data_IF_904002874430
#
_entry.id   IF_904002874430
#
_cell.length_a   1.000
_cell.length_b   1.000
_cell.length_c   1.000
_cell.angle_alpha   90.00
_cell.angle_beta   90.00
_cell.angle_gamma   90.00
#
_symmetry.space_group_name_H-M   'P 1'
#
loop_
_entity.id
_entity.type
_entity.pdbx_description
1 polymer ?
#
# COMPACT_ATOMS: atom_id res chain seq x y z
N UNK A 1 3.67 13.40 -16.39
CA UNK A 1 3.73 12.81 -15.02
C UNK A 1 5.33 13.07 -14.18
N UNK A 2 4.77 12.88 -13.14
CA UNK A 2 5.76 12.58 -12.30
C UNK A 2 6.37 11.35 -11.95
N UNK A 3 7.66 10.58 -11.63
CA UNK A 3 8.01 9.23 -10.98
C UNK A 3 7.60 9.26 -9.62
N UNK A 4 6.79 8.07 -9.00
CA UNK A 4 7.11 8.09 -7.71
C UNK A 4 7.74 7.50 -7.26
N UNK A 5 7.70 6.17 -7.88
CA UNK A 5 8.14 4.59 -7.15
C UNK A 5 8.38 3.80 -8.60
N UNK A 6 9.36 2.85 -8.49
CA UNK A 6 9.32 1.96 -9.53
C UNK A 6 10.51 0.57 -9.07
N UNK A 7 9.74 -0.51 -9.81
CA UNK A 7 10.54 -1.67 -9.48
C UNK A 7 10.69 -2.56 -10.45
N UNK A 8 12.01 -3.21 -10.89
CA UNK A 8 12.33 -3.64 -12.07
C UNK A 8 12.67 -5.45 -11.22
N UNK A 9 11.78 -6.00 -12.36
CA UNK A 9 11.99 -7.52 -11.96
C UNK A 9 13.23 -8.43 -11.94
N UNK A 10 13.61 -9.25 -10.79
CA UNK A 10 14.90 -9.88 -10.80
C UNK A 10 15.42 -10.27 -12.44
N UNK A 11 14.49 -11.10 -13.15
CA UNK A 11 14.79 -11.42 -14.50
C UNK A 11 14.75 -10.42 -15.76
N UNK A 12 14.85 -9.10 -15.25
CA UNK A 12 15.04 -7.80 -16.01
C UNK A 12 14.24 -7.52 -16.86
N UNK A 13 12.95 -8.42 -17.28
CA UNK A 13 12.14 -8.39 -17.90
C UNK A 13 10.82 -6.94 -18.01
N UNK A 14 10.27 -6.81 -16.62
CA UNK A 14 9.57 -6.18 -16.72
C UNK A 14 10.13 -5.26 -15.78
N UNK A 15 9.19 -3.99 -15.75
CA UNK A 15 9.34 -2.82 -14.85
C UNK A 15 7.86 -2.47 -14.91
N UNK A 16 7.66 -2.47 -12.73
CA UNK A 16 6.48 -1.96 -12.66
C UNK A 16 7.17 -0.10 -12.19
N UNK A 17 5.76 0.63 -12.44
CA UNK A 17 6.12 2.24 -12.89
C UNK A 17 5.12 2.81 -12.03
N UNK A 18 5.34 3.40 -10.95
CA UNK A 18 4.00 4.67 -10.49
C UNK A 18 4.29 5.73 -10.68
N UNK A 19 2.94 6.81 -11.13
CA UNK A 19 3.25 7.52 -11.74
C UNK A 19 1.96 8.75 -11.20
N UNK A 20 2.53 9.68 -10.92
CA UNK A 20 1.28 11.10 -10.51
C UNK A 20 1.45 12.07 -11.41
N UNK A 21 0.00 12.60 -12.12
CA UNK A 21 0.18 14.14 -12.18
C UNK A 21 1.51 14.87 -12.10
N UNK A 22 2.37 15.58 -12.89
CA UNK A 22 3.35 17.10 -12.29
C UNK A 22 2.31 17.55 -11.74
N UNK A 23 2.87 18.33 -10.53
CA UNK A 23 2.54 19.60 -10.27
C UNK A 23 3.47 21.00 -11.11
N UNK A 24 2.31 21.81 -11.06
CA UNK A 24 2.80 22.89 -11.55
C UNK A 24 2.83 23.70 -9.92
N UNK A 25 3.88 23.58 -9.58
CA UNK A 25 4.47 24.32 -8.70
C UNK A 25 3.86 25.24 -7.89
N UNK A 26 3.24 24.85 -6.44
CA UNK A 26 3.16 25.83 -5.17
C UNK A 26 3.21 24.68 -4.36
N UNK A 27 4.62 24.41 -3.92
CA UNK A 27 4.59 23.46 -2.83
C UNK A 27 4.49 24.39 -1.90
N UNK A 28 3.19 24.55 -1.10
CA UNK A 28 3.19 25.44 -0.13
C UNK A 28 3.35 24.36 0.84
N UNK A 29 4.53 23.90 1.45
CA UNK A 29 4.52 22.97 2.39
C UNK A 29 4.89 24.00 3.57
N UNK A 30 4.13 23.41 4.82
CA UNK A 30 4.79 24.05 5.95
C UNK A 30 6.00 24.71 6.38
N UNK A 31 5.89 25.52 7.05
CA UNK A 31 7.93 25.70 7.43
C UNK A 31 7.68 25.87 8.86
N UNK A 32 8.48 24.82 9.23
CA UNK A 32 9.32 23.95 10.74
C UNK A 32 10.10 25.09 11.14
N UNK A 33 9.95 25.79 12.24
CA UNK A 33 11.30 26.55 12.77
C UNK A 33 11.29 25.39 13.82
N UNK A 34 12.75 25.30 13.64
CA UNK A 34 13.65 24.62 14.69
C UNK A 34 14.19 25.92 15.79
N UNK A 35 14.11 26.11 16.74
CA UNK A 35 14.86 27.31 17.62
C UNK A 35 16.21 26.34 18.26
N UNK A 36 16.27 24.94 18.47
CA UNK A 36 17.18 25.00 18.79
C UNK A 36 18.53 23.92 18.74
N UNK A 37 19.38 24.93 17.95
CA UNK A 37 20.28 24.69 16.80
C UNK A 37 21.62 24.60 17.38
N UNK A 38 22.87 23.86 16.63
CA UNK A 38 24.08 23.91 16.92
C UNK A 38 24.70 25.41 16.93
N UNK A 39 24.22 25.51 15.28
CA UNK A 39 24.68 27.25 14.83
C UNK A 39 24.15 28.39 16.34
N UNK A 40 22.85 28.20 17.46
CA UNK A 40 22.12 29.23 17.42
C UNK A 40 21.16 30.10 16.95
N UNK A 41 21.44 29.81 15.28
CA UNK A 41 20.25 30.54 14.63
C UNK A 41 18.70 29.68 14.59
N UNK A 42 17.67 30.33 14.09
CA UNK A 42 16.65 29.87 13.80
C UNK A 42 17.12 28.58 12.27
N UNK A 43 16.56 27.50 12.35
CA UNK A 43 16.66 26.43 11.06
C UNK A 43 15.27 26.40 10.56
N UNK A 44 14.95 26.77 9.51
CA UNK A 44 13.73 26.13 8.83
C UNK A 44 13.41 25.09 7.94
N UNK A 45 12.64 24.10 8.23
CA UNK A 45 12.42 23.30 7.09
C UNK A 45 11.12 23.05 7.16
N UNK A 46 11.49 22.56 5.62
CA UNK A 46 9.70 22.47 5.05
C UNK A 46 9.37 20.97 5.64
N UNK A 47 8.12 21.25 6.19
CA UNK A 47 7.00 19.76 6.53
C UNK A 47 6.04 19.39 5.56
N UNK A 48 5.22 18.80 5.92
CA UNK A 48 3.99 18.17 5.54
C UNK A 48 3.24 19.59 5.02
N UNK A 49 2.57 19.38 4.14
CA UNK A 49 1.51 20.18 3.17
C UNK A 49 0.28 20.70 4.49
N UNK A 50 0.25 22.22 4.29
CA UNK A 50 -0.95 22.31 5.12
C UNK A 50 -2.35 21.62 4.66
N UNK A 51 -3.00 21.54 6.32
CA UNK A 51 -4.29 20.41 6.19
C UNK A 51 -5.15 21.18 5.48
N UNK A 52 -6.16 20.82 4.09
CA UNK A 52 -7.22 21.09 3.53
C UNK A 52 -6.87 21.94 2.42
N UNK A 53 -5.18 22.43 2.10
CA UNK A 53 -5.01 23.28 0.94
C UNK A 53 -4.92 22.18 -0.36
N UNK A 54 -4.13 21.01 -0.23
CA UNK A 54 -4.64 19.78 -1.82
C UNK A 54 -4.58 18.63 -1.03
N UNK A 55 -5.40 18.13 -1.77
CA UNK A 55 -5.32 16.38 -1.62
C UNK A 55 -4.58 15.89 -2.32
N UNK A 56 -3.99 15.04 -1.49
CA UNK A 56 -3.08 13.76 -2.52
C UNK A 56 -3.30 13.68 -3.69
N UNK A 57 -2.54 13.63 -4.92
CA UNK A 57 -2.72 13.33 -6.04
C UNK A 57 -3.14 12.04 -6.13
N UNK A 58 -3.80 11.43 -7.04
CA UNK A 58 -4.09 9.87 -7.55
C UNK A 58 -2.77 9.48 -8.57
N UNK A 59 -2.36 7.81 -8.25
CA UNK A 59 -0.90 7.31 -8.50
C UNK A 59 -1.90 6.68 -9.81
N UNK A 60 -0.91 6.27 -11.21
CA UNK A 60 -1.46 5.35 -12.14
C UNK A 60 -0.29 4.59 -12.04
N UNK A 61 -0.57 3.09 -11.71
CA UNK A 61 0.82 2.08 -12.12
C UNK A 61 0.21 1.46 -13.82
N UNK A 62 1.98 1.28 -13.97
CA UNK A 62 2.07 1.02 -15.21
C UNK A 62 2.90 -0.54 -15.42
N UNK A 63 2.94 -1.28 -16.27
CA UNK A 63 3.38 -2.38 -15.96
C UNK A 63 4.48 -2.27 -17.72
N UNK A 64 5.62 -2.29 -17.56
CA UNK A 64 6.93 -2.04 -19.03
C UNK A 64 7.39 -3.55 -19.71
N UNK A 65 6.70 -4.40 -19.84
CA UNK A 65 7.60 -4.92 -20.88
C UNK A 65 8.99 -4.84 -21.52
N UNK A 66 10.24 -4.80 -21.01
CA UNK A 66 11.28 -4.34 -21.52
C UNK A 66 11.53 -5.21 -22.53
N UNK A 67 11.72 -6.60 -22.72
CA UNK A 67 11.70 -7.16 -23.96
C UNK A 67 10.74 -6.70 -24.96
N UNK A 68 9.36 -6.68 -25.61
CA UNK A 68 8.60 -6.11 -26.23
C UNK A 68 8.55 -4.68 -26.59
N UNK A 69 9.46 -4.08 -25.64
CA UNK A 69 8.86 -2.32 -25.69
C UNK A 69 7.99 -1.95 -25.29
N UNK A 70 6.88 -2.62 -24.63
CA UNK A 70 5.38 -2.45 -24.74
C UNK A 70 4.99 -1.67 -23.17
N UNK A 71 4.07 -0.98 -22.85
CA UNK A 71 3.50 -0.39 -21.81
C UNK A 71 2.23 -1.03 -21.66
N UNK A 72 1.78 -0.87 -20.23
CA UNK A 72 0.24 -1.51 -19.97
C UNK A 72 -0.25 -0.57 -18.81
N UNK A 73 -1.43 -0.13 -18.71
CA UNK A 73 -1.54 0.55 -17.47
C UNK A 73 -2.59 -0.49 -16.57
N UNK A 74 -2.35 -1.15 -15.58
CA UNK A 74 -3.06 -1.21 -14.75
C UNK A 74 -4.16 -0.67 -14.02
N UNK A 75 -5.39 -1.14 -14.17
CA UNK A 75 -6.68 -1.06 -13.42
C UNK A 75 -6.73 -1.33 -12.38
N UNK A 76 -6.99 -0.51 -11.17
CA UNK A 76 -7.71 -0.47 -9.97
C UNK A 76 -9.44 -0.58 -10.02
N UNK A 77 -9.99 -0.16 -10.65
CA UNK A 77 -11.72 0.16 -10.83
C UNK A 77 -11.74 -0.98 -10.85
N UNK A 78 -11.53 -2.54 -10.76
CA UNK A 78 -12.63 -3.60 -10.18
C UNK A 78 -11.94 -3.86 -8.62
N UNK A 79 -11.43 -3.38 -7.97
CA UNK A 79 -10.92 -3.33 -6.60
C UNK A 79 -12.44 -3.85 -5.57
N UNK A 80 -12.71 -4.28 -4.80
CA UNK A 80 -14.05 -4.06 -3.78
C UNK A 80 -13.92 -3.01 -3.29
N UNK A 81 -15.08 -2.39 -3.49
CA UNK A 81 -15.28 -1.27 -2.48
C UNK A 81 -14.33 -0.02 -3.14
N UNK A 82 -13.99 0.22 -3.84
CA UNK A 82 -13.25 1.31 -5.05
C UNK A 82 -14.34 2.16 -4.79
N UNK A 83 -15.05 1.95 -5.15
CA UNK A 83 -16.56 3.05 -5.51
C UNK A 83 -17.89 3.22 -4.59
N UNK A 84 -17.54 2.78 -3.64
CA UNK A 84 -18.22 2.69 -2.22
C UNK A 84 -17.83 4.20 -1.34
N UNK A 85 -18.61 4.71 -0.70
CA UNK A 85 -18.76 5.51 0.19
C UNK A 85 -18.43 4.94 1.50
N UNK A 86 -16.97 5.29 2.05
CA UNK A 86 -16.21 4.32 2.92
C UNK A 86 -16.56 4.53 4.12
N UNK A 87 -17.84 5.63 4.09
CA UNK A 87 -18.51 5.83 5.37
C UNK A 87 -19.77 5.20 5.76
N UNK A 88 -20.32 4.03 4.44
CA UNK A 88 -21.57 4.17 4.40
C UNK A 88 -22.21 4.05 5.34
N UNK A 89 -21.81 2.63 6.43
CA UNK A 89 -22.10 1.97 7.70
C UNK A 89 -22.14 3.07 8.91
N UNK A 90 -21.43 3.97 8.86
CA UNK A 90 -21.35 5.14 9.83
C UNK A 90 -22.59 6.31 9.44
N UNK A 91 -22.84 6.49 8.30
CA UNK A 91 -24.01 7.77 7.38
C UNK A 91 -25.39 6.86 7.53
N UNK A 92 -25.09 5.17 7.33
CA UNK A 92 -26.83 4.73 7.29
C UNK A 92 -27.00 4.55 9.36
N UNK A 93 -26.28 4.49 10.17
CA UNK A 93 -26.34 4.43 11.09
C UNK A 93 -26.77 6.26 12.15
N UNK A 94 -26.81 7.23 11.50
CA UNK A 94 -27.13 8.34 11.61
C UNK A 94 -28.15 8.94 10.81
N UNK A 95 -28.72 8.02 9.55
CA UNK A 95 -29.61 8.11 9.03
C UNK A 95 -29.15 9.50 8.10
N UNK A 96 -28.00 9.21 7.38
CA UNK A 96 -27.41 10.01 6.56
C UNK A 96 -27.83 9.55 5.45
N UNK A 97 -27.85 10.33 4.32
CA UNK A 97 -28.23 9.33 2.86
C UNK A 97 -26.23 9.26 2.59
N UNK A 98 -25.89 8.10 1.76
CA UNK A 98 -25.18 7.30 1.30
C UNK A 98 -24.76 7.40 -0.19
N UNK A 99 -23.80 7.93 -0.78
CA UNK A 99 -24.04 8.11 -2.00
C UNK A 99 -22.17 7.11 -2.42
N UNK A 100 -22.41 6.59 -4.01
CA UNK A 100 -20.91 6.17 -4.09
C UNK A 100 -20.76 6.83 -4.94
N UNK A 101 -19.41 6.18 -5.01
CA UNK A 101 -18.91 7.72 -6.35
C UNK A 101 -18.79 7.29 -7.45
N UNK A 102 -19.18 8.46 -8.61
CA UNK A 102 -19.27 7.76 -9.85
C UNK A 102 -18.00 7.48 -10.66
N UNK A 103 -16.75 7.68 -10.03
CA UNK A 103 -15.52 7.35 -10.52
C UNK A 103 -14.84 6.38 -9.39
N UNK A 104 -14.10 5.32 -9.85
CA UNK A 104 -13.20 4.99 -8.67
C UNK A 104 -12.30 5.87 -7.86
N UNK A 105 -12.27 5.71 -6.52
CA UNK A 105 -11.71 6.70 -5.61
C UNK A 105 -10.54 6.66 -5.89
N UNK A 106 -9.27 7.58 -5.82
CA UNK A 106 -7.87 7.74 -6.19
C UNK A 106 -7.43 6.95 -5.44
N UNK A 107 -6.29 6.37 -5.27
CA UNK A 107 -5.45 5.53 -4.54
C UNK A 107 -3.72 5.90 -4.56
N UNK A 108 -3.71 5.60 -4.03
CA UNK A 108 -1.50 5.27 -4.50
C UNK A 108 -0.89 3.77 -4.29
N UNK A 109 0.04 3.92 -4.81
CA UNK A 109 0.87 2.40 -4.44
C UNK A 109 1.99 3.07 -3.90
N UNK A 110 1.90 1.91 -2.81
CA UNK A 110 2.81 2.11 -1.66
C UNK A 110 4.27 0.81 -1.64
N UNK A 111 3.85 -0.68 -2.03
CA UNK A 111 5.11 -1.23 -2.09
C UNK A 111 4.40 -1.79 -3.39
N UNK A 112 5.60 -2.03 -3.99
CA UNK A 112 6.02 -2.83 -5.29
C UNK A 112 7.09 -3.78 -5.60
N UNK A 113 6.55 -5.10 -5.03
CA UNK A 113 7.65 -5.83 -4.37
C UNK A 113 7.41 -7.24 -5.22
N UNK A 114 8.37 -7.23 -6.78
CA UNK A 114 8.60 -8.66 -7.48
C UNK A 114 9.25 -9.95 -6.82
N UNK A 115 8.46 -11.41 -7.19
CA UNK A 115 8.78 -12.83 -6.63
C UNK A 115 10.25 -12.75 -7.11
N UNK A 116 10.99 -13.19 -6.49
CA UNK A 116 12.44 -13.67 -7.00
C UNK A 116 12.95 -14.20 -8.57
N UNK A 117 11.73 -15.41 -8.94
CA UNK A 117 11.43 -15.89 -10.34
C UNK A 117 11.27 -14.25 -11.35
N UNK A 118 10.04 -13.25 -10.81
CA UNK A 118 10.43 -11.95 -11.76
C UNK A 118 8.74 -12.26 -12.82
N UNK A 119 8.27 -13.00 -12.59
CA UNK A 119 6.67 -13.67 -13.17
C UNK A 119 5.55 -12.73 -12.09
N UNK A 120 5.75 -12.58 -10.90
CA UNK A 120 4.57 -11.99 -10.25
C UNK A 120 5.19 -11.34 -9.12
N UNK A 121 4.60 -10.17 -9.05
CA UNK A 121 4.81 -8.82 -7.74
C UNK A 121 3.80 -8.86 -6.99
N UNK A 122 4.20 -8.65 -5.67
CA UNK A 122 3.01 -8.06 -4.47
C UNK A 122 3.19 -6.51 -4.98
N UNK A 123 1.68 -5.61 -4.86
CA UNK A 123 1.46 -4.69 -5.11
C UNK A 123 0.22 -4.41 -3.88
N UNK A 124 0.87 -3.01 -3.05
CA UNK A 124 0.04 -2.67 -1.67
C UNK A 124 -0.81 -1.17 -2.67
N UNK A 125 -2.01 -1.36 -2.58
CA UNK A 125 -2.69 -0.23 -3.19
C UNK A 125 -3.45 0.66 -1.88
N UNK A 126 -3.33 1.41 -1.71
CA UNK A 126 -3.80 2.63 -0.88
C UNK A 126 -4.79 3.05 -1.17
N UNK A 127 -6.30 3.68 -0.33
CA UNK A 127 -7.24 4.75 -0.94
C UNK A 127 -6.56 5.90 -0.45
N UNK A 128 -6.58 7.20 -1.14
CA UNK A 128 -5.97 8.43 -0.80
C UNK A 128 -6.48 9.20 0.65
N UNK A 129 -7.63 8.28 0.60
CA UNK A 129 -8.76 8.94 2.30
C UNK A 129 -8.32 8.03 3.06
N UNK A 130 -7.69 6.86 2.90
CA UNK A 130 -7.03 6.48 4.07
C UNK A 130 -7.60 5.58 4.97
N UNK A 131 -8.92 4.97 3.91
CA UNK A 131 -10.06 4.16 4.71
C UNK A 131 -10.15 2.37 4.00
N UNK A 132 -9.17 2.19 2.92
CA UNK A 132 -9.27 1.15 2.43
C UNK A 132 -7.53 0.92 1.87
N UNK A 133 -7.46 -0.40 2.12
CA UNK A 133 -5.49 -1.16 1.60
C UNK A 133 -6.11 -2.16 0.94
N UNK A 134 -5.56 -2.84 -0.14
CA UNK A 134 -5.61 -3.66 -1.11
C UNK A 134 -4.37 -4.31 -1.65
N UNK A 135 -4.03 -5.44 -0.46
CA UNK A 135 -3.20 -6.46 -1.11
C UNK A 135 -3.44 -7.24 -1.81
N UNK A 136 -2.42 -7.31 -3.20
CA UNK A 136 -2.29 -7.89 -4.49
C UNK A 136 -1.44 -8.24 -4.95
N UNK A 137 -1.83 -9.61 -5.60
CA UNK A 137 -0.72 -10.43 -6.55
C UNK A 137 -1.10 -9.92 -7.75
N UNK A 138 -0.16 -8.97 -8.29
CA UNK A 138 -0.16 -9.30 -9.97
C UNK A 138 0.58 -10.12 -10.46
N UNK A 139 0.26 -10.94 -11.83
CA UNK A 139 1.16 -11.98 -12.74
C UNK A 139 0.78 -11.10 -14.13
N UNK A 140 2.27 -10.57 -13.95
CA UNK A 140 2.91 -9.94 -15.43
C UNK A 140 2.28 -10.73 -16.30
N UNK A 141 2.20 -11.85 -17.00
CA UNK A 141 1.88 -11.48 -17.96
C UNK A 141 0.59 -11.64 -18.52
N UNK A 142 0.06 -11.96 -17.45
CA UNK A 142 -1.69 -11.54 -18.13
C UNK A 142 -2.29 -10.23 -17.20
N UNK A 143 -1.01 -9.26 -16.63
CA UNK A 143 -1.33 -8.22 -16.47
C UNK A 143 -3.06 -8.29 -15.58
N UNK A 144 -3.18 -9.17 -14.73
CA UNK A 144 -4.23 -9.15 -13.53
C UNK A 144 -3.97 -9.28 -12.68
N UNK A 145 -4.54 -9.06 -11.54
CA UNK A 145 -4.73 -8.96 -10.10
C UNK A 145 -5.46 -9.37 -9.80
N UNK A 146 -4.59 -10.55 -8.43
CA UNK A 146 -5.44 -11.33 -7.66
C UNK A 146 -5.57 -10.93 -6.02
N UNK A 147 -6.86 -10.29 -6.04
CA UNK A 147 -6.82 -9.73 -4.16
C UNK A 147 -6.51 -10.81 -3.77
N UNK A 148 -5.46 -10.81 -2.45
CA UNK A 148 -4.96 -11.16 -1.43
C UNK A 148 -5.64 -11.13 -0.29
N UNK A 149 -6.13 -9.38 0.34
CA UNK A 149 -6.85 -8.82 1.34
C UNK A 149 -6.98 -7.61 1.18
N UNK A 150 -8.35 -7.21 1.25
CA UNK A 150 -9.04 -5.94 1.16
C UNK A 150 -9.34 -5.66 3.00
N UNK A 151 -8.26 -4.31 3.43
CA UNK A 151 -8.52 -4.25 4.24
C UNK A 151 -9.17 -2.69 4.71
N UNK A 152 -10.56 -2.67 5.55
CA UNK A 152 -11.35 -1.29 5.53
C UNK A 152 -11.49 -0.79 6.85
N UNK A 153 -11.38 0.15 7.08
CA UNK A 153 -11.15 0.90 8.30
C UNK A 153 -12.24 2.73 8.36
N UNK A 154 -13.61 2.27 8.82
CA UNK A 154 -13.83 3.93 8.56
C UNK A 154 -13.58 5.20 9.41
N UNK A 155 -12.51 4.89 10.25
CA UNK A 155 -11.63 5.72 11.26
C UNK A 155 -10.64 5.68 9.99
N UNK A 156 -9.54 5.40 10.47
CA UNK A 156 -8.09 5.25 9.21
C UNK A 156 -7.40 3.84 9.42
N UNK A 157 -6.60 3.59 8.19
CA UNK A 157 -5.68 2.46 7.99
C UNK A 157 -4.48 2.76 8.86
N UNK A 158 -3.77 2.13 9.95
CA UNK A 158 -2.37 2.63 10.51
C UNK A 158 -1.21 2.44 9.52
N UNK A 159 -0.58 3.18 9.41
CA UNK A 159 0.32 3.11 8.02
C UNK A 159 1.76 2.65 8.52
N UNK A 160 2.01 2.35 10.19
CA UNK A 160 3.12 1.84 10.97
C UNK A 160 3.27 0.28 10.61
N UNK A 161 1.74 -0.52 10.40
CA UNK A 161 1.80 -1.79 10.54
C UNK A 161 1.45 -2.42 8.82
N UNK A 162 2.13 -1.90 8.21
CA UNK A 162 1.76 -2.48 6.83
C UNK A 162 3.12 -3.19 5.57
N UNK A 163 3.67 -3.78 6.61
CA UNK A 163 4.93 -4.69 5.53
C UNK A 163 3.70 -5.89 5.18
N UNK A 164 4.89 -6.00 3.65
CA UNK A 164 4.34 -6.99 3.07
C UNK A 164 5.77 -7.54 2.08
N UNK A 165 5.50 -9.02 1.92
CA UNK A 165 6.58 -9.73 0.98
C UNK A 165 6.24 -10.59 0.90
N UNK A 166 7.05 -11.55 0.58
CA UNK A 166 7.02 -12.98 -0.43
C UNK A 166 7.62 -13.56 0.93
N UNK A 167 7.23 -15.18 1.73
CA UNK A 167 8.05 -16.09 1.88
C UNK A 167 9.21 -16.69 0.98
N UNK A 168 10.33 -16.98 1.54
CA UNK A 168 11.56 -17.24 0.90
C UNK A 168 11.40 -18.48 -0.05
N UNK A 169 11.85 -18.47 -0.92
CA UNK A 169 11.76 -20.06 -1.85
C UNK A 169 10.32 -20.47 -1.81
N UNK A 170 9.58 -19.64 -1.78
CA UNK A 170 7.90 -20.48 -1.83
C UNK A 170 7.15 -18.99 -2.85
N UNK A 171 5.63 -19.27 -3.10
CA UNK A 171 4.81 -18.22 -3.70
C UNK A 171 4.09 -18.29 -3.28
N UNK A 172 4.14 -18.28 -1.72
CA UNK A 172 3.58 -17.40 -0.05
C UNK A 172 3.68 -15.74 -0.50
N UNK A 173 2.50 -15.41 0.01
CA UNK A 173 2.88 -13.57 0.29
C UNK A 173 2.42 -13.51 2.07
N UNK A 174 3.62 -13.23 2.89
CA UNK A 174 2.84 -12.53 3.90
C UNK A 174 2.29 -11.38 3.85
N UNK A 175 1.52 -10.35 4.94
CA UNK A 175 1.17 -9.37 5.58
C UNK A 175 0.63 -8.92 7.12
N UNK A 176 1.61 -7.86 7.45
CA UNK A 176 0.71 -7.27 8.20
C UNK A 176 -0.44 -6.64 8.05
N UNK A 177 -1.66 -7.02 9.00
CA UNK A 177 -2.89 -6.62 9.14
C UNK A 177 -3.28 -6.19 10.36
N UNK A 178 -4.32 -5.36 10.65
CA UNK A 178 -5.12 -4.99 12.05
C UNK A 178 -6.82 -5.04 11.67
N UNK A 179 -6.79 -6.25 10.61
CA UNK A 179 -8.17 -7.07 10.25
C UNK A 179 -8.71 -7.91 11.29
N UNK A 180 -8.00 -8.24 12.65
CA UNK A 180 -8.74 -8.59 13.49
C UNK A 180 -8.78 -7.58 14.98
N UNK A 181 -8.25 -6.86 15.07
CA UNK A 181 -8.44 -5.56 15.93
C UNK A 181 -6.95 -5.10 16.60
N UNK A 182 -5.47 -5.87 15.95
CA UNK A 182 -4.60 -5.72 16.30
C UNK A 182 -3.66 -6.15 15.01
N UNK A 183 -2.46 -5.56 14.58
CA UNK A 183 -1.33 -5.57 13.87
C UNK A 183 -0.92 -6.94 13.96
N UNK A 184 -1.45 -7.97 13.05
CA UNK A 184 -1.14 -9.29 12.98
C UNK A 184 0.00 -9.98 11.86
N UNK A 185 0.44 -10.67 11.76
CA UNK A 185 1.15 -11.84 10.87
C UNK A 185 0.35 -12.38 10.02
N UNK A 186 -0.12 -12.16 8.73
CA UNK A 186 -0.80 -13.19 7.67
C UNK A 186 -0.02 -13.66 7.02
N UNK A 187 -0.68 -14.75 6.42
CA UNK A 187 0.07 -15.43 4.90
C UNK A 187 -1.03 -16.00 3.95
N UNK A 188 -0.44 -16.21 3.02
CA UNK A 188 -1.31 -17.25 1.58
C UNK A 188 -0.49 -18.78 2.27
N UNK A 189 -1.26 -19.54 2.08
CA UNK A 189 -0.50 -21.27 1.88
C UNK A 189 -1.22 -21.43 0.63
N UNK A 190 -0.33 -22.52 0.37
CA UNK A 190 -0.77 -23.61 -1.26
C UNK A 190 -2.41 -23.61 -1.17
N UNK A 191 -3.00 -22.98 -2.57
CA UNK A 191 -3.97 -23.18 -3.05
C UNK A 191 -4.71 -21.45 -2.79
N UNK A 192 -4.08 -20.67 -2.20
CA UNK A 192 -4.85 -19.15 -1.66
C UNK A 192 -5.22 -19.02 -0.86
N UNK A 193 -5.38 -20.00 0.04
CA UNK A 193 -5.94 -19.70 1.82
C UNK A 193 -4.68 -18.60 2.51
N UNK A 194 -5.66 -17.92 3.03
CA UNK A 194 -5.62 -17.03 4.27
C UNK A 194 -4.96 -17.94 5.39
N UNK A 195 -3.77 -17.41 5.68
CA UNK A 195 -4.24 -17.92 7.89
C UNK A 195 -3.31 -16.61 8.46
N UNK A 196 -3.71 -16.74 9.25
CA UNK A 196 -3.35 -16.15 10.85
C UNK A 196 -1.82 -16.94 11.11
N UNK A 197 -0.70 -16.22 11.32
CA UNK A 197 -0.06 -16.62 12.11
C UNK A 197 0.18 -16.44 13.83
N UNK A 198 -0.14 -15.23 14.02
CA UNK A 198 -0.28 -14.24 15.14
C UNK A 198 -1.51 -14.14 15.49
N UNK A 199 -1.75 -14.17 16.93
CA UNK A 199 -3.13 -13.96 17.54
C UNK A 199 -3.02 -13.37 19.21
N UNK A 200 -3.48 -12.63 19.67
CA UNK A 200 -3.91 -11.84 21.13
C UNK A 200 -3.99 -10.57 21.32
N UNK A 201 -3.25 -9.37 22.61
CA UNK A 201 -3.91 -8.49 22.99
C UNK A 201 -2.54 -8.00 22.68
N UNK A 202 -1.46 -7.97 21.28
CA UNK A 202 -0.80 -7.26 21.29
C UNK A 202 -0.29 -7.15 19.83
N UNK A 203 0.70 -6.24 19.34
CA UNK A 203 0.36 -5.75 17.73
C UNK A 203 1.76 -6.28 17.23
N UNK A 204 1.91 -6.93 16.32
CA UNK A 204 3.29 -7.43 15.38
C UNK A 204 3.92 -6.38 14.78
N UNK A 205 5.35 -5.55 15.06
CA UNK A 205 5.65 -4.64 14.55
C UNK A 205 6.46 -5.18 13.16
N UNK A 206 7.01 -5.93 13.38
CA UNK A 206 8.41 -6.25 12.54
C UNK A 206 8.21 -7.60 12.38
N UNK A 207 8.49 -8.28 10.69
CA UNK A 207 8.95 -9.59 10.37
C UNK A 207 9.65 -9.90 9.63
N UNK A 208 10.80 -10.39 10.00
CA UNK A 208 11.93 -11.47 9.37
C UNK A 208 11.89 -12.88 8.85
N UNK A 209 11.64 -13.14 7.33
CA UNK A 209 11.94 -14.36 7.39
C UNK A 209 13.15 -15.05 7.28
N UNK A 210 13.62 -16.15 8.25
CA UNK A 210 14.25 -17.36 7.35
C UNK A 210 14.97 -17.18 6.34
N UNK A 211 15.78 -17.22 5.49
CA UNK A 211 16.44 -17.57 4.35
C UNK A 211 15.77 -19.07 4.06
N UNK A 212 15.74 -19.79 4.75
CA UNK A 212 14.92 -21.25 4.25
C UNK A 212 13.25 -20.76 3.95
N UNK A 213 12.28 -20.06 4.88
CA UNK A 213 11.14 -19.96 4.46
C UNK A 213 10.15 -20.44 5.69
N UNK A 214 10.56 -21.51 6.13
CA UNK A 214 9.69 -21.98 7.34
C UNK A 214 9.69 -21.94 8.37
N UNK A 215 10.80 -20.68 8.95
CA UNK A 215 10.58 -20.01 10.10
C UNK A 215 11.00 -18.13 9.71
N UNK A 216 10.14 -17.26 10.45
CA UNK A 216 10.15 -16.14 10.99
C UNK A 216 10.46 -15.82 12.56
N UNK A 217 11.03 -14.43 12.64
CA UNK A 217 11.22 -13.55 13.39
C UNK A 217 10.22 -12.65 13.67
N UNK A 218 9.36 -12.25 14.79
CA UNK A 218 8.36 -11.07 14.70
C UNK A 218 8.61 -10.42 15.95
N UNK A 219 8.74 -8.69 15.86
CA UNK A 219 8.85 -8.39 17.06
C UNK A 219 7.38 -8.21 17.65
N UNK A 220 6.85 -7.72 18.86
CA UNK A 220 5.70 -6.93 18.98
C UNK A 220 6.17 -6.39 20.21
N UNK A 221 4.94 -5.44 19.93
CA UNK A 221 4.37 -4.61 21.32
C UNK A 221 3.61 -5.25 22.09
N UNK A 222 3.63 -5.56 23.32
CA UNK A 222 2.78 -5.73 24.12
C UNK A 222 2.48 -4.10 25.09
N UNK A 223 1.22 -3.70 25.06
CA UNK A 223 0.76 -2.56 25.61
C UNK A 223 0.21 -3.19 27.31
#
# INVERSE_FOLDING_TARGET
>A
NQLVDSALSPNGRWLLVSVTAATSDTNQADKMPHYVTRSGYVDVEDVRRLVGRESPKPQALWLLDMESRQRYELSTAELPGIDSDPLADLKSAQDIPVHNAENPRPVSFERLIWHDQGADAVVQVHAIDNKDRWTLRLTAETREFDLIEHLHDPAWINWQFNDVGWIPNSEQIWWLSESSGYSHLYATQEGGTVVQYSQGEFEVTDVAWLPDGESAVALSLIH
#
